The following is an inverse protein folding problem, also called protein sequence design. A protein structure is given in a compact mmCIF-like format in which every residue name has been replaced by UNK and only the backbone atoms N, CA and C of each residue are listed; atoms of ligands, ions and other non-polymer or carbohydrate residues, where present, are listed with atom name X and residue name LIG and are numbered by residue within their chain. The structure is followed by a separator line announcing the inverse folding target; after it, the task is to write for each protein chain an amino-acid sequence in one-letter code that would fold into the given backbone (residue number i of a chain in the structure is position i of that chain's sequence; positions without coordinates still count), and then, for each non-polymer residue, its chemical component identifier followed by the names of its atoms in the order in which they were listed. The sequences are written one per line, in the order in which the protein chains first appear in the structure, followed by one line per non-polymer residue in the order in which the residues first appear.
data_IF_700472162083
#
_entry.id   IF_700472162083
#
_cell.length_a   1.000
_cell.length_b   1.000
_cell.length_c   1.000
_cell.angle_alpha   90.00
_cell.angle_beta   90.00
_cell.angle_gamma   90.00
#
_symmetry.space_group_name_H-M   'P 1'
#
loop_
_entity.id
_entity.type
_entity.pdbx_description
1 polymer ?
#
# COMPACT_ATOMS: atom_id res chain seq x y z
N UNK A 1 -4.44 28.93 7.47
CA UNK A 1 -4.37 27.53 7.27
C UNK A 1 -4.12 26.92 5.77
N UNK A 2 -2.95 26.19 5.31
CA UNK A 2 -3.22 26.10 4.04
C UNK A 2 -3.83 25.06 4.16
N UNK A 3 -4.58 24.67 2.10
CA UNK A 3 -5.81 23.88 1.78
C UNK A 3 -4.54 22.41 2.37
N UNK A 4 -5.61 21.02 2.27
CA UNK A 4 -5.23 20.10 2.61
C UNK A 4 -4.49 19.49 1.28
N UNK A 5 -4.88 19.67 0.34
CA UNK A 5 -4.97 19.63 -1.06
C UNK A 5 -4.02 19.84 -1.79
N UNK A 6 -3.13 21.17 -1.01
CA UNK A 6 -2.03 21.19 -1.25
C UNK A 6 -0.58 20.44 -0.98
N UNK A 7 -0.81 19.53 -0.62
CA UNK A 7 0.05 18.27 0.19
C UNK A 7 -0.29 17.47 -0.67
N UNK A 8 -1.08 17.07 -1.91
CA UNK A 8 -1.41 15.83 -2.59
C UNK A 8 -0.29 15.82 -3.97
N UNK A 9 0.12 14.88 -4.28
CA UNK A 9 0.32 14.85 -5.92
C UNK A 9 -0.35 14.40 -6.64
N UNK A 10 -0.04 14.69 -8.13
CA UNK A 10 -0.61 13.60 -8.94
C UNK A 10 -0.15 12.39 -9.62
N UNK A 11 1.42 12.46 -9.13
CA UNK A 11 2.23 11.36 -9.96
C UNK A 11 3.07 11.19 -8.77
N UNK A 12 3.87 10.01 -8.84
CA UNK A 12 4.99 9.56 -7.99
C UNK A 12 6.41 10.49 -7.84
N UNK A 13 6.44 10.56 -8.87
CA UNK A 13 7.67 11.60 -8.89
C UNK A 13 7.67 12.65 -8.37
N UNK A 14 6.34 13.60 -8.27
CA UNK A 14 5.97 14.14 -7.56
C UNK A 14 5.62 14.09 -6.00
N UNK A 15 5.01 13.13 -5.82
CA UNK A 15 4.61 12.48 -4.24
C UNK A 15 6.31 12.25 -3.68
N UNK A 16 7.42 11.66 -4.52
CA UNK A 16 9.22 11.46 -3.75
C UNK A 16 9.11 12.70 -3.59
N UNK A 17 9.31 13.49 -4.34
CA UNK A 17 10.38 14.51 -4.29
C UNK A 17 9.59 15.78 -3.49
N UNK A 18 8.60 15.83 -3.34
CA UNK A 18 7.88 16.76 -2.07
C UNK A 18 7.89 16.23 -0.74
N UNK A 19 7.92 14.39 -0.43
CA UNK A 19 7.98 14.17 0.75
C UNK A 19 9.86 14.43 0.77
N UNK A 20 10.80 14.39 0.33
CA UNK A 20 12.36 14.55 0.32
C UNK A 20 12.03 15.27 0.54
N UNK A 21 11.86 16.70 0.12
CA UNK A 21 12.04 18.01 0.57
C UNK A 21 11.59 18.23 1.38
N UNK A 22 10.20 17.63 2.39
CA UNK A 22 9.82 17.83 3.14
C UNK A 22 10.57 17.69 4.13
N UNK A 23 11.48 16.51 4.14
CA UNK A 23 12.19 15.93 5.53
C UNK A 23 13.61 16.76 5.31
N UNK A 24 14.33 16.99 4.62
CA UNK A 24 15.06 17.56 4.05
C UNK A 24 15.00 19.05 4.81
N UNK A 25 13.40 19.76 4.89
CA UNK A 25 13.35 20.98 5.33
C UNK A 25 13.39 21.29 6.83
N UNK A 26 13.30 19.76 7.52
CA UNK A 26 13.16 19.61 9.13
C UNK A 26 14.53 18.79 9.34
N UNK A 27 15.62 18.95 8.39
CA UNK A 27 16.66 18.11 9.15
C UNK A 27 16.78 16.95 9.28
N UNK A 28 15.39 15.68 8.19
CA UNK A 28 15.46 14.71 8.81
C UNK A 28 16.78 13.49 7.98
N UNK A 29 16.75 12.21 8.87
CA UNK A 29 18.48 11.83 7.79
C UNK A 29 17.35 10.67 7.15
N UNK A 30 17.63 10.74 6.16
CA UNK A 30 16.89 9.73 4.73
C UNK A 30 18.17 9.08 4.35
N UNK A 31 17.30 7.74 4.40
CA UNK A 31 17.96 6.82 3.61
C UNK A 31 16.99 5.93 2.70
N UNK A 32 17.63 5.61 1.39
CA UNK A 32 16.96 5.46 0.39
C UNK A 32 17.30 4.02 -0.16
N UNK A 33 16.15 3.05 0.00
CA UNK A 33 16.08 1.47 -0.49
C UNK A 33 15.26 2.07 -2.24
N UNK A 34 16.47 1.65 -3.09
CA UNK A 34 16.20 1.71 -4.29
C UNK A 34 15.97 0.23 -5.07
N UNK A 35 14.48 0.64 -5.67
CA UNK A 35 13.82 -0.77 -6.51
C UNK A 35 14.67 -1.13 -7.50
N UNK A 36 14.78 -2.58 -8.05
CA UNK A 36 15.89 -2.42 -8.75
C UNK A 36 14.91 -2.31 -10.59
N UNK A 37 13.91 -2.16 -10.52
CA UNK A 37 13.11 -1.96 -11.78
C UNK A 37 12.87 -0.22 -11.63
N UNK A 38 12.65 0.38 -13.00
CA UNK A 38 11.96 1.63 -13.39
C UNK A 38 10.71 2.38 -13.24
N UNK A 39 10.14 3.40 -12.45
CA UNK A 39 8.91 3.90 -13.16
C UNK A 39 8.34 4.14 -14.31
N UNK A 40 6.82 4.45 -15.10
CA UNK A 40 6.40 4.61 -16.33
C UNK A 40 6.95 5.60 -16.81
N UNK A 41 7.67 6.56 -16.43
CA UNK A 41 8.79 7.96 -17.30
C UNK A 41 10.07 7.40 -16.98
N UNK A 42 10.50 5.94 -16.51
CA UNK A 42 12.05 5.53 -16.43
C UNK A 42 12.36 6.55 -15.24
N UNK A 43 11.85 6.61 -14.07
CA UNK A 43 12.51 7.34 -12.83
C UNK A 43 12.92 6.74 -12.14
N UNK A 44 14.37 6.57 -10.71
CA UNK A 44 14.31 5.67 -10.29
C UNK A 44 12.97 5.72 -9.13
N UNK A 45 12.69 4.34 -8.68
CA UNK A 45 11.63 3.68 -7.96
C UNK A 45 12.73 3.65 -6.16
N UNK A 46 12.29 4.22 -5.41
CA UNK A 46 12.60 3.76 -3.87
C UNK A 46 11.47 3.58 -2.85
N UNK A 47 11.92 2.74 -1.78
CA UNK A 47 11.66 3.23 -0.27
C UNK A 47 12.26 4.07 0.29
N UNK A 48 12.18 5.43 0.80
CA UNK A 48 12.73 6.31 1.60
C UNK A 48 12.19 5.98 3.16
N UNK A 49 13.16 6.04 3.85
CA UNK A 49 13.27 6.30 5.10
C UNK A 49 13.40 7.40 5.82
N UNK A 50 12.72 8.64 6.37
CA UNK A 50 13.36 9.53 6.89
C UNK A 50 13.11 9.41 8.49
N UNK A 51 13.83 9.60 9.21
CA UNK A 51 14.13 9.73 10.92
C UNK A 51 13.94 11.58 11.14
N UNK A 52 13.52 11.24 12.17
CA UNK A 52 13.29 13.05 12.72
C UNK A 52 13.12 12.67 14.35
N UNK A 53 14.04 13.68 15.10
CA UNK A 53 14.16 13.71 16.35
C UNK A 53 15.43 12.95 17.40
N UNK A 54 15.63 12.69 18.34
CA UNK A 54 16.89 12.22 19.03
C UNK A 54 17.46 10.80 18.34
N UNK A 55 18.30 10.80 18.45
CA UNK A 55 18.81 9.56 18.41
C UNK A 55 18.78 8.21 19.03
N UNK A 56 18.78 8.95 20.52
CA UNK A 56 18.59 7.99 21.90
C UNK A 56 17.14 8.05 22.75
N UNK A 57 16.07 8.19 21.62
CA UNK A 57 14.38 8.23 21.43
C UNK A 57 14.27 7.00 22.33
N UNK A 58 13.76 7.26 23.96
CA UNK A 58 12.87 5.64 24.15
C UNK A 58 11.73 5.60 23.83
N UNK A 59 11.55 6.21 22.24
CA UNK A 59 10.04 5.78 21.50
C UNK A 59 9.64 6.47 20.58
N UNK A 60 9.34 5.58 19.73
CA UNK A 60 9.57 5.71 18.19
C UNK A 60 7.91 5.00 17.78
N UNK A 61 7.82 6.66 16.77
CA UNK A 61 6.58 6.30 16.18
C UNK A 61 7.01 6.03 14.63
N UNK A 62 6.18 4.69 14.10
CA UNK A 62 6.51 4.61 12.94
C UNK A 62 5.03 4.94 12.01
N UNK A 63 5.64 5.60 10.88
CA UNK A 63 4.11 6.11 9.51
C UNK A 63 4.56 5.22 8.54
N UNK A 64 4.18 4.52 8.50
CA UNK A 64 4.06 4.04 6.89
C UNK A 64 2.92 3.99 5.78
N UNK A 65 3.59 4.70 4.06
CA UNK A 65 2.53 5.03 3.43
C UNK A 65 2.61 3.76 2.33
N UNK A 66 1.51 3.41 1.79
CA UNK A 66 2.01 3.16 -0.30
C UNK A 66 2.73 1.54 0.14
N UNK A 67 1.97 0.49 1.04
CA UNK A 67 2.07 -0.53 1.06
C UNK A 67 0.70 -2.10 -0.22
N UNK A 68 -0.60 -0.66 -0.25
CA UNK A 68 -1.11 -0.96 -1.87
C UNK A 68 -0.39 0.19 -1.96
N UNK A 69 0.12 -0.02 -3.16
CA UNK A 69 1.09 0.83 -4.17
C UNK A 69 0.17 2.45 -4.38
N UNK A 70 -0.90 2.34 -4.88
CA UNK A 70 -2.23 3.02 -5.51
C UNK A 70 -2.70 4.09 -4.15
N UNK A 71 -2.53 3.44 -3.10
CA UNK A 71 -3.14 4.47 -2.07
C UNK A 71 -1.89 5.23 -1.35
N UNK A 72 -0.81 5.51 -2.12
CA UNK A 72 0.35 6.38 -1.86
C UNK A 72 0.53 7.59 -2.28
N UNK A 73 -0.52 7.76 -2.97
CA UNK A 73 -0.50 9.41 -3.43
C UNK A 73 -1.47 10.09 -2.20
N UNK A 74 -2.50 9.01 -1.11
CA UNK A 74 -3.19 9.61 -0.58
C UNK A 74 -1.89 10.01 1.03
N UNK A 75 -1.23 8.65 1.40
CA UNK A 75 0.18 8.37 2.78
C UNK A 75 0.72 9.28 2.24
N UNK A 76 1.70 9.78 0.89
CA UNK A 76 2.79 10.58 0.77
C UNK A 76 1.77 11.90 0.80
N UNK A 77 0.54 12.47 0.92
CA UNK A 77 0.49 14.11 0.86
C UNK A 77 0.16 13.85 2.58
N UNK A 78 -0.45 12.92 3.20
CA UNK A 78 -0.17 13.13 4.65
C UNK A 78 1.01 13.09 5.50
N UNK A 79 1.66 12.18 5.14
CA UNK A 79 3.14 11.81 5.50
C UNK A 79 3.99 13.60 4.84
N UNK A 80 3.80 13.71 4.13
CA UNK A 80 4.76 15.77 3.68
C UNK A 80 3.62 16.71 4.30
N UNK A 81 2.41 16.31 4.84
CA UNK A 81 1.63 17.38 5.57
C UNK A 81 2.39 16.99 6.77
N UNK A 82 2.44 15.91 7.64
CA UNK A 82 3.26 16.10 9.12
C UNK A 82 4.39 16.66 9.25
N UNK A 83 5.29 16.12 8.01
CA UNK A 83 6.58 16.47 8.11
C UNK A 83 6.73 18.08 8.31
N UNK A 84 5.96 18.93 7.01
CA UNK A 84 5.97 20.46 6.81
C UNK A 84 5.15 21.33 7.77
N UNK A 85 4.06 20.94 8.97
CA UNK A 85 3.52 21.54 9.67
C UNK A 85 4.26 21.30 11.10
N UNK A 86 5.12 20.57 11.23
CA UNK A 86 5.68 20.52 12.69
C UNK A 86 5.06 20.07 13.32
N UNK A 87 4.84 18.32 12.65
CA UNK A 87 3.87 17.30 13.75
C UNK A 87 4.75 17.08 14.39
N UNK A 88 6.30 16.68 14.33
CA UNK A 88 7.53 16.39 15.35
C UNK A 88 7.44 16.78 16.56
N UNK A 89 6.88 18.71 16.47
CA UNK A 89 7.06 19.88 17.60
C UNK A 89 6.37 19.14 18.46
N UNK A 90 5.05 18.85 18.37
CA UNK A 90 4.48 18.36 18.91
C UNK A 90 4.22 17.04 20.39
N UNK A 91 5.13 16.30 19.48
CA UNK A 91 5.71 14.76 20.38
C UNK A 91 6.62 15.17 21.29
N UNK A 92 6.38 14.55 22.28
CA UNK A 92 7.57 14.63 24.01
C UNK A 92 8.88 14.68 23.11
N UNK A 93 9.99 15.47 23.64
CA UNK A 93 11.14 15.36 23.53
C UNK A 93 11.69 14.21 23.58
N UNK A 94 11.20 13.11 24.11
CA UNK A 94 12.17 11.78 24.00
C UNK A 94 11.37 10.70 23.03
N UNK A 95 10.86 11.08 22.34
CA UNK A 95 10.26 10.37 20.99
C UNK A 95 10.92 10.76 19.50
N UNK A 96 11.27 9.43 19.07
CA UNK A 96 11.59 9.64 17.35
C UNK A 96 10.16 9.49 16.45
N UNK A 97 10.51 9.84 15.22
CA UNK A 97 9.17 9.75 14.43
C UNK A 97 10.47 9.49 13.04
N UNK A 98 9.65 7.61 12.60
CA UNK A 98 9.90 6.99 11.42
C UNK A 98 8.96 7.40 10.26
N UNK A 99 9.18 7.94 9.32
CA UNK A 99 8.44 7.47 7.98
C UNK A 99 8.78 6.64 7.02
N UNK A 100 8.25 6.22 6.92
CA UNK A 100 8.51 4.81 5.63
C UNK A 100 7.22 5.30 4.33
N UNK A 101 8.23 5.64 3.05
CA UNK A 101 7.61 6.45 1.86
C UNK A 101 8.23 5.77 1.04
N UNK A 102 7.70 5.10 -0.28
CA UNK A 102 6.87 3.78 0.21
C UNK A 102 7.10 2.88 0.06
N UNK A 103 6.38 1.73 0.86
CA UNK A 103 6.64 0.59 1.10
C UNK A 103 6.27 -0.42 -0.46
N UNK A 104 5.46 0.22 -1.29
CA UNK A 104 5.50 -0.24 -2.69
C UNK A 104 5.67 0.82 -3.93
N UNK A 105 7.01 1.20 -3.95
CA UNK A 105 7.36 2.33 -4.79
C UNK A 105 6.88 1.80 -6.43
N UNK A 106 6.81 0.52 -6.31
CA UNK A 106 6.26 0.22 -7.89
C UNK A 106 5.02 -0.22 -7.93
N UNK A 107 4.26 -0.36 -7.30
CA UNK A 107 2.74 0.06 -7.28
C UNK A 107 2.45 1.28 -7.60
N UNK A 108 3.16 2.01 -6.36
CA UNK A 108 2.78 3.13 -6.26
C UNK A 108 2.71 4.18 -7.77
N UNK A 109 3.90 4.28 -8.55
CA UNK A 109 4.45 4.41 -9.46
C UNK A 109 3.83 4.06 -10.77
N UNK A 110 3.06 3.01 -10.73
CA UNK A 110 2.09 2.06 -11.82
C UNK A 110 0.43 1.98 -12.13
N UNK A 111 0.33 3.10 -10.95
CA UNK A 111 -1.16 3.14 -10.10
C UNK A 111 -1.56 1.43 -10.08
N UNK A 112 -1.13 0.51 -9.44
CA UNK A 112 -1.52 -1.06 -8.89
C UNK A 112 -1.16 -1.09 -7.40
N UNK A 113 -2.18 -1.90 -6.90
CA UNK A 113 -2.57 -2.30 -5.46
C UNK A 113 -1.29 -2.70 -5.02
N UNK A 114 -0.88 -3.77 -5.96
CA UNK A 114 0.02 -5.18 -5.79
C UNK A 114 1.44 -4.00 -6.44
N UNK A 115 2.52 -5.10 -6.14
CA UNK A 115 3.80 -4.79 -6.63
C UNK A 115 4.15 -5.46 -8.07
N UNK A 116 5.40 -5.63 -8.91
CA UNK A 116 6.00 -5.83 -9.94
C UNK A 116 5.04 -7.66 -10.40
N UNK A 117 5.22 -8.27 -9.02
CA UNK A 117 5.08 -9.56 -9.36
C UNK A 117 3.48 -9.81 -9.10
N UNK A 118 2.01 -9.12 -8.98
CA UNK A 118 1.46 -9.23 -8.13
C UNK A 118 0.68 -9.69 -7.30
N UNK A 119 1.57 -9.38 -6.40
CA UNK A 119 1.66 -9.46 -5.07
C UNK A 119 1.29 -8.22 -3.85
N UNK A 120 -0.23 -8.78 -3.33
CA UNK A 120 -0.55 -7.81 -2.20
C UNK A 120 0.23 -7.40 -0.98
N UNK A 121 1.01 -6.90 -0.80
CA UNK A 121 2.02 -7.04 0.41
C UNK A 121 1.55 -6.60 1.62
N UNK A 122 0.23 -6.36 1.95
CA UNK A 122 -0.50 -6.76 2.65
C UNK A 122 -1.16 -7.69 3.26
N UNK A 123 -0.68 -8.89 2.36
CA UNK A 123 -1.49 -10.33 2.39
C UNK A 123 -0.15 -11.19 3.35
N UNK A 124 1.17 -10.66 2.23
CA UNK A 124 2.49 -11.15 2.66
C UNK A 124 3.34 -10.98 3.91
N UNK A 125 2.85 -10.39 4.68
CA UNK A 125 3.88 -10.46 5.88
C UNK A 125 3.08 -11.91 7.00
N UNK A 126 3.71 -12.69 6.17
CA UNK A 126 3.37 -13.89 6.75
C UNK A 126 4.54 -14.86 6.57
N UNK A 127 4.79 -16.27 7.37
CA UNK A 127 5.94 -16.94 7.90
C UNK A 127 5.65 -17.77 6.45
N UNK A 128 6.33 -17.54 5.28
CA UNK A 128 6.47 -18.40 4.26
C UNK A 128 7.13 -19.68 4.22
N UNK A 129 7.88 -19.52 5.32
CA UNK A 129 8.28 -21.58 5.96
C UNK A 129 7.35 -22.54 6.33
N UNK A 130 5.85 -21.36 6.83
CA UNK A 130 4.56 -22.67 7.18
C UNK A 130 3.57 -22.46 5.91
N UNK A 131 2.94 -23.39 6.09
CA UNK A 131 1.78 -23.94 4.81
C UNK A 131 0.85 -22.79 5.11
N UNK A 132 0.83 -22.11 3.92
CA UNK A 132 0.37 -20.98 3.59
C UNK A 132 -1.13 -20.79 4.07
N UNK A 133 -2.29 -19.72 4.59
CA UNK A 133 -3.34 -19.37 5.26
C UNK A 133 -4.27 -20.12 4.00
N UNK A 134 -5.57 -21.08 4.25
CA UNK A 134 -6.64 -21.55 3.15
C UNK A 134 -7.68 -20.45 2.99
N UNK A 135 -8.04 -20.41 2.06
CA UNK A 135 -9.57 -19.77 1.52
C UNK A 135 -10.00 -20.10 0.52
N UNK A 136 -10.52 -21.11 0.90
CA UNK A 136 -12.13 -21.77 0.45
C UNK A 136 -13.03 -20.88 -0.36
N UNK A 137 -13.30 -19.80 0.44
CA UNK A 137 -14.68 -19.24 -0.02
C UNK A 137 -13.85 -18.43 -1.18
N UNK A 138 -12.59 -17.85 -1.55
CA UNK A 138 -11.97 -17.62 -2.74
C UNK A 138 -12.28 -18.52 -3.66
N UNK A 139 -11.70 -19.55 -3.24
CA UNK A 139 -11.41 -20.96 -4.47
C UNK A 139 -12.74 -20.93 -5.30
N UNK A 140 -13.98 -21.29 -4.48
CA UNK A 140 -15.01 -21.59 -4.94
C UNK A 140 -15.75 -20.29 -5.61
N UNK A 141 -14.86 -19.06 -5.71
CA UNK A 141 -15.38 -17.61 -6.16
C UNK A 141 -14.44 -17.18 -7.36
N UNK A 142 -13.41 -18.04 -7.44
CA UNK A 142 -12.01 -17.27 -8.29
C UNK A 142 -11.89 -17.10 -9.60
N UNK A 143 -12.92 -18.07 -10.23
CA UNK A 143 -13.01 -17.14 -11.44
C UNK A 143 -14.37 -16.36 -12.06
N UNK A 144 -15.46 -16.08 -10.57
CA UNK A 144 -16.19 -14.58 -10.68
C UNK A 144 -15.61 -13.74 -9.95
N UNK A 145 -14.25 -14.07 -9.48
CA UNK A 145 -13.99 -12.63 -8.71
C UNK A 145 -12.51 -12.04 -10.20
N UNK A 146 -12.44 -13.07 -10.80
CA UNK A 146 -11.26 -13.06 -11.79
C UNK A 146 -11.66 -13.49 -13.48
N UNK A 147 -13.03 -12.46 -13.55
CA UNK A 147 -13.43 -13.53 -14.53
C UNK A 147 -12.45 -12.98 -16.16
N UNK A 148 -12.40 -14.29 -16.91
CA UNK A 148 -11.54 -13.73 -18.37
C UNK A 148 -11.99 -13.27 -19.00
N UNK A 149 -13.34 -13.31 -19.29
CA UNK A 149 -14.37 -12.16 -20.19
C UNK A 149 -15.15 -10.92 -19.28
N UNK A 150 -14.91 -9.90 -19.57
CA UNK A 150 -15.01 -8.81 -19.14
C UNK A 150 -16.04 -8.38 -19.94
N UNK A 151 -17.43 -9.04 -20.86
CA UNK A 151 -18.45 -8.46 -21.15
C UNK A 151 -19.40 -8.28 -20.15
N UNK A 152 -20.03 -7.32 -20.53
CA UNK A 152 -21.68 -7.09 -19.97
C UNK A 152 -22.41 -8.47 -19.36
N UNK A 153 -22.67 -9.40 -19.91
CA UNK A 153 -22.95 -10.65 -19.62
C UNK A 153 -21.94 -11.33 -19.10
N UNK A 154 -20.70 -12.00 -18.48
CA UNK A 154 -20.12 -12.29 -18.03
C UNK A 154 -19.76 -11.70 -16.60
N UNK A 155 -20.08 -10.51 -16.54
CA UNK A 155 -19.84 -9.59 -15.70
C UNK A 155 -21.54 -10.08 -14.70
N UNK A 156 -22.38 -10.00 -15.02
CA UNK A 156 -23.58 -9.63 -14.58
C UNK A 156 -23.40 -11.74 -14.06
N UNK A 157 -23.03 -12.73 -14.49
CA UNK A 157 -22.70 -13.84 -14.25
C UNK A 157 -22.22 -13.94 -12.91
N UNK A 158 -20.92 -13.40 -13.13
CA UNK A 158 -20.17 -13.06 -11.96
C UNK A 158 -20.31 -12.35 -10.39
N UNK A 159 -21.33 -11.27 -10.76
CA UNK A 159 -22.01 -10.76 -9.81
C UNK A 159 -23.27 -11.68 -9.35
N UNK A 160 -23.95 -12.39 -10.35
CA UNK A 160 -25.10 -13.31 -9.97
C UNK A 160 -24.06 -14.11 -8.97
N UNK A 161 -23.08 -14.88 -9.44
CA UNK A 161 -22.69 -15.91 -8.05
C UNK A 161 -21.64 -15.23 -6.95
N UNK A 162 -21.78 -14.20 -6.91
CA UNK A 162 -20.97 -13.87 -5.83
C UNK A 162 -22.18 -13.69 -4.91
N UNK A 163 -23.68 -13.01 -5.77
CA UNK A 163 -24.63 -12.57 -4.42
C UNK A 163 -25.09 -13.69 -3.94
N UNK A 164 -25.33 -14.95 -4.69
CA UNK A 164 -25.57 -16.16 -4.47
C UNK A 164 -24.76 -16.93 -3.29
N UNK A 165 -23.25 -16.56 -3.08
CA UNK A 165 -22.45 -17.36 -2.43
C UNK A 165 -22.94 -15.86 -1.35
N UNK A 166 -23.20 -14.63 -1.31
CA UNK A 166 -23.42 -14.23 0.28
C UNK A 166 -24.41 -14.71 0.58
N UNK A 167 -25.60 -14.67 0.19
CA UNK A 167 -27.13 -15.08 0.38
C UNK A 167 -26.87 -16.72 1.18
N UNK A 168 -26.18 -17.42 0.65
CA UNK A 168 -25.81 -18.91 1.34
C UNK A 168 -25.26 -19.11 2.65
N UNK A 169 -24.08 -18.31 2.39
CA UNK A 169 -22.82 -17.95 3.44
C UNK A 169 -22.56 -16.72 4.26
N UNK A 170 -23.54 -16.02 4.30
CA UNK A 170 -23.31 -14.25 4.80
C UNK A 170 -22.26 -13.69 4.43
N UNK A 171 -22.51 -12.26 4.68
CA UNK A 171 -21.76 -11.05 4.13
C UNK A 171 -20.25 -11.04 5.03
N UNK A 172 -20.22 -11.61 6.05
CA UNK A 172 -18.96 -11.79 6.31
C UNK A 172 -17.95 -13.03 5.80
N UNK A 173 -18.46 -14.11 5.61
CA UNK A 173 -17.99 -15.46 4.65
C UNK A 173 -17.23 -14.70 3.27
N UNK A 174 -18.43 -13.61 3.03
CA UNK A 174 -18.26 -12.70 1.68
C UNK A 174 -17.14 -12.21 1.81
N UNK A 175 -16.63 -11.17 2.43
CA UNK A 175 -15.84 -10.13 2.69
C UNK A 175 -14.37 -11.00 3.02
N UNK A 176 -14.44 -11.98 3.43
CA UNK A 176 -13.44 -13.05 4.04
C UNK A 176 -13.33 -13.62 2.87
N UNK A 177 -13.70 -14.11 1.90
CA UNK A 177 -13.39 -14.59 0.44
C UNK A 177 -12.48 -13.49 -0.42
N UNK A 178 -13.36 -12.47 -0.38
CA UNK A 178 -12.46 -11.55 -1.26
C UNK A 178 -11.13 -11.05 -0.52
N UNK A 179 -11.22 -10.69 0.84
CA UNK A 179 -10.20 -9.93 1.39
C UNK A 179 -9.02 -10.71 2.20
N UNK A 180 -9.32 -11.55 2.59
CA UNK A 180 -8.33 -12.87 3.51
C UNK A 180 -7.31 -13.21 3.03
N UNK A 181 -6.95 -12.45 1.54
CA UNK A 181 -6.14 -13.10 1.00
C UNK A 181 -5.83 -14.52 0.15
N UNK A 182 -4.79 -14.91 -0.72
CA UNK A 182 -4.58 -16.52 -1.37
C UNK A 182 -3.17 -16.73 -1.69
N UNK A 183 -3.13 -17.45 -2.24
CA UNK A 183 -1.92 -17.73 -2.15
C UNK A 183 -1.93 -19.29 -3.23
N UNK A 184 -3.12 -19.37 -4.11
CA UNK A 184 -2.78 -20.44 -5.39
C UNK A 184 -3.01 -19.88 -6.76
N UNK A 185 -3.55 -18.69 -6.50
CA UNK A 185 -3.56 -18.23 -8.10
C UNK A 185 -2.55 -16.51 -8.34
N UNK A 186 -1.67 -16.81 -8.71
CA UNK A 186 -0.80 -15.93 -8.59
C UNK A 186 -1.09 -14.86 -9.78
N UNK A 187 -1.62 -14.75 -10.74
CA UNK A 187 -2.38 -13.90 -11.38
C UNK A 187 -4.19 -13.11 -10.74
N UNK A 188 -4.01 -13.86 -10.09
CA UNK A 188 -5.68 -13.55 -9.11
C UNK A 188 -5.70 -12.23 -8.63
N UNK A 189 -6.74 -12.03 -8.11
CA UNK A 189 -6.57 -10.57 -6.97
C UNK A 189 -6.25 -11.28 -5.46
N UNK A 190 -5.58 -9.86 -4.31
CA UNK A 190 -5.37 -10.37 -3.08
C UNK A 190 -4.43 -11.47 -2.96
N UNK A 191 -3.35 -12.01 -3.81
CA UNK A 191 -2.05 -13.06 -4.14
C UNK A 191 -1.36 -12.81 -2.90
N UNK A 192 -0.97 -13.36 -2.08
CA UNK A 192 -0.44 -13.08 -0.66
C UNK A 192 0.95 -13.24 -1.06
N UNK A 193 1.80 -13.98 -2.39
CA UNK A 193 3.38 -14.20 -2.07
C UNK A 193 3.48 -15.54 -2.82
#
# INVERSE_FOLDING_TARGET
MTSASHHFSGTYREARARFLDAARAVGARVNHHEHPLKGPEGETLATDVAWTGPEDATRILAIGSGTHGVEGYCGSGVQTALLSEGFANQLPGSTALVFVHAINPYGFAWNRRVNEDNVDLNRNFIDHAKPHPQNPGYEELADAINPRDLSPEAMAQSRERMRAYAEKHGQRAMQHALSAGQYTHADGVQFGG
#
